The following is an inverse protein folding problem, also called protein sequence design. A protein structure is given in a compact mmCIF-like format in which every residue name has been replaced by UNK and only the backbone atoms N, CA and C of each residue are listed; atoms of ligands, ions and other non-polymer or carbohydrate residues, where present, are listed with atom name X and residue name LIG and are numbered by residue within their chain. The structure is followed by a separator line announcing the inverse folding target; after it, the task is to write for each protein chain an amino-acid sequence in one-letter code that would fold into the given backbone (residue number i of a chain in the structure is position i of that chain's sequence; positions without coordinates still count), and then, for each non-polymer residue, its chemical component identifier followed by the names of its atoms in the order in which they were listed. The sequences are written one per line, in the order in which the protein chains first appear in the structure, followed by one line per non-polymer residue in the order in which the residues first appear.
data_IF_050620251190
#
_entry.id   IF_050620251190
#
_cell.length_a   1.000
_cell.length_b   1.000
_cell.length_c   1.000
_cell.angle_alpha   90.00
_cell.angle_beta   90.00
_cell.angle_gamma   90.00
#
_symmetry.space_group_name_H-M   'P 1'
#
loop_
_entity.id
_entity.type
_entity.pdbx_description
1 polymer ?
#
# COMPACT_ATOMS: atom_id res chain seq x y z
N UNK A 1 6.53 4.40 24.36
CA UNK A 1 5.42 3.26 23.90
C UNK A 1 5.99 2.78 22.44
N UNK A 2 5.39 1.73 21.68
CA UNK A 2 5.89 1.09 20.55
C UNK A 2 5.28 2.25 19.75
N UNK A 3 6.22 2.40 18.70
CA UNK A 3 5.84 2.76 17.31
C UNK A 3 4.34 2.19 16.87
N UNK A 4 3.36 3.06 16.60
CA UNK A 4 1.81 2.39 15.94
C UNK A 4 2.02 1.59 14.57
N UNK A 5 1.57 0.98 13.93
CA UNK A 5 1.43 0.27 12.46
C UNK A 5 1.33 1.26 11.36
N UNK A 6 0.35 2.43 11.93
CA UNK A 6 0.59 3.74 11.42
C UNK A 6 2.23 4.27 11.07
N UNK A 7 2.73 4.88 11.81
CA UNK A 7 4.05 5.26 12.00
C UNK A 7 5.20 4.47 11.53
N UNK A 8 5.05 2.55 11.70
CA UNK A 8 5.63 2.21 11.00
C UNK A 8 5.67 2.01 9.83
N UNK A 9 5.06 2.06 9.05
CA UNK A 9 4.23 1.84 7.32
C UNK A 9 4.29 3.01 6.44
N UNK A 10 4.56 4.67 7.39
CA UNK A 10 5.02 5.94 7.23
C UNK A 10 6.27 5.83 6.87
N UNK A 11 7.17 5.40 7.66
CA UNK A 11 8.44 5.57 7.67
C UNK A 11 9.08 4.93 6.97
N UNK A 12 8.77 3.87 6.00
CA UNK A 12 9.42 2.79 5.22
C UNK A 12 9.00 3.02 4.25
N UNK A 13 9.47 2.89 3.16
CA UNK A 13 9.25 4.57 1.81
C UNK A 13 9.63 3.25 0.65
N UNK A 14 10.62 1.89 1.02
CA UNK A 14 10.92 1.23 -0.43
C UNK A 14 10.78 -0.10 0.14
N UNK A 15 11.01 -1.00 -0.91
CA UNK A 15 11.17 -2.40 -0.86
C UNK A 15 12.57 -3.37 -0.59
N UNK A 16 12.14 -3.63 0.62
CA UNK A 16 13.65 -4.37 0.95
C UNK A 16 13.95 -5.42 0.09
N UNK A 17 15.09 -5.66 -0.95
CA UNK A 17 15.00 -7.35 -1.16
C UNK A 17 16.14 -7.48 -0.69
N UNK A 18 16.40 -9.40 -0.75
CA UNK A 18 17.87 -9.92 -0.50
C UNK A 18 18.23 -10.29 -2.02
N UNK A 19 17.39 -10.02 -3.45
CA UNK A 19 18.38 -10.05 -4.74
C UNK A 19 17.02 -9.31 -5.42
N UNK A 20 17.77 -8.59 -6.62
CA UNK A 20 17.42 -8.20 -7.63
C UNK A 20 16.37 -8.91 -8.19
N UNK A 21 14.41 -8.33 -8.09
CA UNK A 21 13.54 -8.97 -8.68
C UNK A 21 13.31 -9.23 -10.10
N UNK A 22 14.22 -10.31 -10.58
CA UNK A 22 14.23 -10.03 -12.26
C UNK A 22 12.60 -10.45 -12.74
N UNK A 23 11.67 -9.33 -12.75
CA UNK A 23 9.83 -9.42 -12.94
C UNK A 23 9.84 -8.83 -13.45
N UNK A 24 10.51 -7.83 -15.24
CA UNK A 24 10.78 -6.99 -15.78
C UNK A 24 9.46 -7.28 -16.83
N UNK A 25 10.05 -8.79 -17.25
CA UNK A 25 9.66 -9.19 -18.89
C UNK A 25 8.29 -9.85 -18.20
N UNK A 26 7.95 -10.51 -16.91
CA UNK A 26 6.41 -11.28 -16.74
C UNK A 26 6.17 -10.16 -16.41
N UNK A 27 5.98 -8.99 -15.68
CA UNK A 27 5.43 -8.11 -15.89
C UNK A 27 4.79 -7.13 -17.00
N UNK A 28 5.56 -6.85 -17.96
CA UNK A 28 5.63 -6.52 -19.36
C UNK A 28 4.31 -7.76 -19.91
N UNK A 29 4.64 -9.17 -19.93
CA UNK A 29 3.66 -9.68 -20.37
C UNK A 29 2.12 -9.96 -19.66
N UNK A 30 2.09 -9.40 -18.56
CA UNK A 30 0.44 -9.29 -17.74
C UNK A 30 0.24 -8.16 -18.65
N UNK A 31 1.00 -6.76 -19.01
CA UNK A 31 0.01 -6.35 -19.74
C UNK A 31 -0.53 -6.53 -21.15
N UNK A 32 0.20 -7.46 -21.93
CA UNK A 32 -0.69 -8.25 -23.31
C UNK A 32 -1.65 -9.01 -22.96
N UNK A 33 -2.03 -9.32 -21.62
CA UNK A 33 -3.22 -10.21 -20.81
C UNK A 33 -4.49 -9.61 -20.69
N UNK A 34 -5.59 -10.48 -21.31
CA UNK A 34 -7.08 -10.08 -21.14
C UNK A 34 -7.74 -11.01 -19.97
N UNK A 35 -7.11 -12.05 -20.50
CA UNK A 35 -7.89 -13.46 -20.39
C UNK A 35 -7.61 -13.43 -18.51
N UNK A 36 -8.20 -14.24 -17.84
CA UNK A 36 -8.76 -14.60 -16.32
C UNK A 36 -7.91 -15.87 -16.11
N UNK A 37 -7.35 -16.70 -17.01
CA UNK A 37 -6.33 -17.88 -17.08
C UNK A 37 -4.74 -16.62 -17.70
N UNK A 38 -4.74 -16.75 -18.31
CA UNK A 38 -3.40 -15.70 -18.33
C UNK A 38 -3.33 -14.59 -17.26
N UNK A 39 -3.65 -13.94 -16.70
CA UNK A 39 -3.84 -13.18 -15.93
C UNK A 39 -3.43 -13.90 -14.46
N UNK A 40 -3.49 -14.74 -14.24
CA UNK A 40 -3.58 -15.86 -13.39
C UNK A 40 -2.28 -16.46 -12.83
N UNK A 41 -2.09 -17.02 -13.84
CA UNK A 41 -0.58 -17.58 -14.45
C UNK A 41 0.54 -16.78 -14.25
N UNK A 42 0.63 -15.62 -15.20
CA UNK A 42 1.49 -14.54 -15.59
C UNK A 42 1.17 -13.51 -14.12
N UNK A 43 0.25 -13.24 -13.03
CA UNK A 43 0.20 -12.68 -12.21
C UNK A 43 0.87 -14.04 -10.94
N UNK A 44 0.86 -15.11 -11.09
CA UNK A 44 1.45 -16.00 -9.64
C UNK A 44 2.86 -16.25 -10.48
N UNK A 45 3.52 -16.03 -11.36
CA UNK A 45 4.87 -16.09 -11.92
C UNK A 45 5.63 -14.82 -11.14
N UNK A 46 4.82 -13.60 -11.51
CA UNK A 46 5.20 -12.03 -11.09
C UNK A 46 5.23 -12.53 -9.50
N UNK A 47 4.71 -12.72 -9.03
CA UNK A 47 4.43 -12.92 -7.39
C UNK A 47 5.28 -13.91 -6.88
N UNK A 48 5.43 -15.27 -7.39
CA UNK A 48 6.80 -15.96 -6.93
C UNK A 48 8.15 -15.62 -7.32
N UNK A 49 8.25 -14.50 -8.05
CA UNK A 49 9.61 -13.92 -8.28
C UNK A 49 9.73 -12.98 -7.21
N UNK A 50 8.43 -12.36 -7.00
CA UNK A 50 8.91 -11.18 -5.78
C UNK A 50 8.87 -11.79 -4.45
N UNK A 51 8.31 -12.36 -4.28
CA UNK A 51 8.36 -13.40 -2.64
C UNK A 51 9.67 -13.84 -2.73
N UNK A 52 10.23 -14.62 -3.55
CA UNK A 52 11.69 -15.12 -3.50
C UNK A 52 12.34 -13.95 -3.48
N UNK A 53 12.64 -12.96 -4.42
CA UNK A 53 13.69 -11.82 -4.30
C UNK A 53 13.42 -10.92 -2.81
N UNK A 54 12.33 -10.66 -2.17
CA UNK A 54 12.34 -10.46 -1.06
C UNK A 54 12.41 -11.38 0.24
N UNK A 55 12.37 -12.41 -0.13
CA UNK A 55 12.34 -13.43 1.01
C UNK A 55 11.45 -13.70 1.84
N UNK A 56 10.13 -13.70 1.01
CA UNK A 56 8.93 -13.55 1.78
C UNK A 56 8.08 -15.16 1.68
N UNK A 57 7.48 -15.26 2.85
CA UNK A 57 6.87 -16.83 2.04
C UNK A 57 5.36 -16.12 1.12
N UNK A 58 5.48 -17.76 1.01
CA UNK A 58 4.51 -17.39 -0.83
C UNK A 58 3.21 -17.11 -0.44
N UNK A 59 3.36 -16.13 -1.47
CA UNK A 59 1.44 -15.73 -1.88
C UNK A 59 0.92 -15.88 -3.03
N UNK A 60 -0.85 -16.45 -2.85
CA UNK A 60 -1.36 -17.01 -3.51
C UNK A 60 -2.01 -16.11 -4.26
N UNK A 61 -2.08 -15.91 -5.73
CA UNK A 61 -3.09 -14.94 -6.34
C UNK A 61 -4.40 -16.07 -7.04
N UNK A 62 -5.77 -15.42 -6.72
CA UNK A 62 -6.93 -15.65 -7.52
C UNK A 62 -7.16 -14.46 -8.47
N UNK A 63 -7.42 -15.25 -9.98
CA UNK A 63 -7.96 -14.41 -10.92
C UNK A 63 -8.95 -14.43 -10.67
N UNK A 64 -10.38 -13.60 -10.30
CA UNK A 64 -11.67 -14.34 -10.38
C UNK A 64 -12.28 -13.77 -11.92
N UNK A 65 -13.08 -14.29 -12.37
CA UNK A 65 -13.47 -14.38 -14.14
C UNK A 65 -14.85 -13.67 -13.96
N UNK A 66 -15.08 -12.55 -13.03
CA UNK A 66 -16.33 -12.12 -12.20
C UNK A 66 -16.23 -10.61 -12.26
N UNK A 67 -17.16 -9.98 -12.28
CA UNK A 67 -17.60 -8.83 -11.76
C UNK A 67 -17.08 -8.10 -9.95
N UNK A 68 -15.82 -6.72 -10.53
CA UNK A 68 -15.89 -6.88 -9.11
C UNK A 68 -16.97 -6.32 -8.12
N UNK A 69 -16.81 -6.51 -6.82
CA UNK A 69 -17.93 -6.28 -5.90
C UNK A 69 -17.86 -4.97 -5.58
N UNK A 70 -19.28 -4.26 -5.95
CA UNK A 70 -19.53 -2.91 -5.71
C UNK A 70 -20.93 -2.73 -4.96
N UNK A 71 -21.42 -1.57 -4.66
CA UNK A 71 -22.41 -0.77 -3.59
C UNK A 71 -22.69 0.35 -4.58
N UNK A 72 -24.22 0.06 -4.83
CA UNK A 72 -24.86 1.47 -5.72
C UNK A 72 -25.60 2.25 -4.85
N UNK A 73 -25.85 3.17 -4.39
CA UNK A 73 -26.71 4.30 -3.88
C UNK A 73 -27.67 5.16 -4.65
N UNK A 74 -29.03 4.96 -5.25
CA UNK A 74 -29.28 5.99 -6.07
C UNK A 74 -29.21 5.49 -7.16
N UNK A 75 -28.65 4.80 -7.94
CA UNK A 75 -28.43 4.13 -8.83
C UNK A 75 -27.06 4.53 -9.38
N UNK A 76 -26.32 5.46 -8.55
CA UNK A 76 -24.73 5.66 -8.38
C UNK A 76 -24.02 4.85 -7.90
N UNK A 77 -22.74 4.35 -8.05
CA UNK A 77 -21.73 3.75 -7.71
C UNK A 77 -20.99 4.25 -6.94
N UNK A 78 -21.14 4.07 -5.36
CA UNK A 78 -20.21 4.63 -4.25
C UNK A 78 -19.46 3.77 -3.76
N UNK A 79 -19.23 2.20 -4.09
CA UNK A 79 -17.79 1.59 -3.27
C UNK A 79 -17.50 0.19 -5.19
N UNK A 80 -16.17 0.32 -5.67
CA UNK A 80 -15.87 -1.11 -6.06
C UNK A 80 -14.27 -1.70 -5.13
N UNK A 81 -14.70 -2.58 -5.15
CA UNK A 81 -13.56 -3.34 -4.88
C UNK A 81 -12.92 -3.82 -6.13
N UNK A 82 -11.66 -3.59 -6.47
CA UNK A 82 -10.60 -4.27 -7.74
C UNK A 82 -9.79 -5.51 -7.31
N UNK A 83 -9.79 -5.64 -5.93
CA UNK A 83 -8.90 -6.96 -5.36
C UNK A 83 -8.66 -6.60 -4.09
N UNK A 84 -8.38 -7.81 -3.32
CA UNK A 84 -8.00 -7.57 -1.43
C UNK A 84 -6.90 -8.60 -1.52
N UNK A 85 -5.84 -8.46 -0.45
CA UNK A 85 -5.19 -9.04 0.43
C UNK A 85 -5.60 -10.06 1.46
N UNK A 86 -5.36 -11.04 1.88
CA UNK A 86 -5.75 -11.70 2.83
C UNK A 86 -5.10 -12.47 3.54
N UNK A 87 -4.28 -12.48 5.20
CA UNK A 87 -3.58 -13.25 5.40
C UNK A 87 -3.96 -14.63 6.81
N UNK A 88 -3.40 -15.59 6.82
CA UNK A 88 -3.69 -16.20 7.81
C UNK A 88 -3.22 -15.86 8.77
N UNK A 89 -3.64 -15.50 9.99
CA UNK A 89 -3.20 -14.93 11.44
C UNK A 89 -2.54 -16.42 12.20
N UNK A 90 -1.52 -16.91 11.81
CA UNK A 90 -1.19 -18.05 12.77
C UNK A 90 -0.20 -17.46 13.70
N UNK A 91 0.64 -18.27 14.40
CA UNK A 91 1.75 -17.88 15.48
C UNK A 91 2.64 -16.60 14.70
N UNK A 92 2.84 -17.09 13.13
CA UNK A 92 3.34 -16.48 12.00
C UNK A 92 2.83 -16.14 11.19
N UNK A 93 2.58 -14.75 10.38
CA UNK A 93 1.64 -14.63 9.17
C UNK A 93 2.91 -15.25 8.44
N UNK A 94 2.24 -16.62 7.56
CA UNK A 94 2.68 -17.54 6.50
C UNK A 94 2.00 -17.53 5.38
N UNK A 95 0.72 -17.44 5.33
CA UNK A 95 -0.45 -17.88 3.98
C UNK A 95 -1.12 -16.80 3.58
N UNK A 96 -0.54 -15.58 2.40
CA UNK A 96 -0.93 -14.87 1.81
C UNK A 96 -1.76 -15.00 0.78
N UNK A 97 -3.15 -14.18 0.34
CA UNK A 97 -3.80 -14.50 -0.50
C UNK A 97 -4.34 -13.26 -1.09
N UNK A 98 -3.92 -13.13 -2.37
CA UNK A 98 -4.46 -12.26 -3.05
C UNK A 98 -5.79 -12.23 -4.31
N UNK A 99 -6.71 -11.80 -4.19
CA UNK A 99 -7.94 -12.54 -4.99
C UNK A 99 -8.15 -10.83 -6.15
N UNK A 100 -8.41 -11.19 -7.32
CA UNK A 100 -7.94 -9.91 -8.32
C UNK A 100 -9.48 -10.36 -8.92
N UNK A 101 -10.61 -8.90 -9.45
CA UNK A 101 -11.63 -9.29 -10.26
C UNK A 101 -11.37 -9.20 -11.39
N UNK A 102 -11.63 -9.78 -12.59
CA UNK A 102 -11.30 -9.64 -14.14
C UNK A 102 -11.77 -8.84 -14.56
N UNK A 103 -13.85 -8.64 -14.45
CA UNK A 103 -14.31 -7.98 -14.70
C UNK A 103 -14.39 -6.41 -14.27
N UNK A 104 -15.17 -5.51 -14.73
CA UNK A 104 -15.42 -4.13 -13.96
C UNK A 104 -16.76 -4.41 -13.96
N UNK A 105 -17.42 -3.84 -12.34
CA UNK A 105 -17.98 -3.50 -11.65
C UNK A 105 -19.79 -3.79 -12.18
N UNK A 106 -19.69 -2.63 -13.04
CA UNK A 106 -21.09 -2.12 -13.86
C UNK A 106 -21.24 -2.58 -15.22
N UNK A 107 -20.26 -2.55 -15.92
CA UNK A 107 -20.09 -2.66 -17.39
C UNK A 107 -19.86 -4.45 -17.93
N UNK A 108 -18.89 -4.78 -16.68
CA UNK A 108 -18.78 -6.30 -16.69
C UNK A 108 -17.92 -6.50 -17.91
N UNK A 109 -16.99 -5.39 -18.62
CA UNK A 109 -15.65 -5.56 -19.00
C UNK A 109 -14.66 -6.23 -18.86
N UNK A 110 -13.70 -6.61 -19.83
CA UNK A 110 -12.48 -6.92 -19.19
C UNK A 110 -11.76 -5.65 -18.49
N UNK A 111 -11.16 -5.98 -17.22
CA UNK A 111 -10.11 -5.05 -16.52
C UNK A 111 -9.21 -4.10 -17.55
N UNK A 112 -8.93 -3.51 -17.13
CA UNK A 112 -7.74 -2.61 -18.34
C UNK A 112 -6.20 -3.10 -17.75
N UNK A 113 -5.37 -3.67 -18.73
CA UNK A 113 -4.69 -4.28 -18.47
C UNK A 113 -3.63 -3.55 -16.95
N UNK A 114 -3.00 -2.37 -17.32
CA UNK A 114 -2.75 -1.35 -16.90
C UNK A 114 -3.28 -1.40 -15.12
N UNK A 115 -4.27 -1.23 -14.54
CA UNK A 115 -5.53 -0.95 -13.66
C UNK A 115 -5.28 -2.78 -13.09
N UNK A 116 -5.65 -3.81 -13.65
CA UNK A 116 -4.56 -5.26 -13.18
C UNK A 116 -3.49 -5.31 -12.47
N UNK A 117 -2.73 -5.03 -13.10
CA UNK A 117 -1.34 -4.89 -12.83
C UNK A 117 -1.02 -4.07 -11.55
N UNK A 118 -1.66 -2.43 -11.77
CA UNK A 118 -1.55 -1.98 -10.42
C UNK A 118 -2.23 -2.55 -9.22
N UNK A 119 -3.31 -2.97 -9.53
CA UNK A 119 -4.04 -3.83 -8.62
C UNK A 119 -3.08 -4.67 -7.84
N UNK A 120 -2.44 -6.01 -8.98
CA UNK A 120 -1.52 -6.39 -8.49
C UNK A 120 -0.51 -6.39 -7.60
N UNK A 121 0.24 -5.03 -7.63
CA UNK A 121 1.47 -4.68 -6.90
C UNK A 121 1.03 -3.87 -5.54
N UNK A 122 -0.51 -3.37 -6.07
CA UNK A 122 -0.35 -2.88 -4.21
C UNK A 122 -1.19 -3.90 -3.51
N UNK A 123 -1.70 -5.14 -3.68
CA UNK A 123 -2.04 -5.84 -2.87
C UNK A 123 -0.58 -6.93 -2.37
N UNK A 124 0.15 -6.95 -3.35
CA UNK A 124 2.10 -7.61 -3.04
C UNK A 124 2.15 -6.37 -1.94
N UNK A 125 2.09 -5.18 -2.28
CA UNK A 125 2.78 -4.53 -0.91
C UNK A 125 2.08 -4.45 0.59
N UNK A 126 0.55 -5.08 0.38
CA UNK A 126 -0.01 -5.43 1.62
C UNK A 126 0.42 -6.49 2.18
N UNK A 127 0.90 -7.40 1.36
CA UNK A 127 1.59 -9.21 1.45
C UNK A 127 3.19 -8.34 2.19
N UNK A 128 3.68 -8.09 1.66
CA UNK A 128 4.90 -7.32 2.67
C UNK A 128 4.86 -6.66 3.79
N UNK A 129 4.10 -5.58 3.89
CA UNK A 129 3.81 -5.05 4.78
C UNK A 129 3.40 -5.93 6.43
N UNK A 130 2.53 -7.34 5.73
CA UNK A 130 2.05 -8.39 6.64
C UNK A 130 3.39 -9.25 6.99
N UNK A 131 4.38 -9.56 6.09
CA UNK A 131 5.00 -10.67 6.19
C UNK A 131 6.58 -10.08 6.48
N UNK A 132 7.13 -9.42 5.61
CA UNK A 132 8.20 -8.45 5.63
C UNK A 132 8.57 -7.30 6.75
N UNK A 133 7.51 -6.70 7.28
CA UNK A 133 7.34 -5.64 7.85
C UNK A 133 7.03 -5.84 8.97
N UNK A 134 6.35 -6.87 9.35
CA UNK A 134 5.62 -8.13 10.68
C UNK A 134 4.38 -6.77 11.05
N UNK A 135 3.77 -5.90 10.18
CA UNK A 135 2.88 -4.89 10.28
C UNK A 135 1.63 -5.96 10.82
N UNK A 136 0.77 -5.41 12.20
CA UNK A 136 -0.15 -5.95 12.13
C UNK A 136 -1.62 -5.27 11.56
N UNK A 137 -1.17 -3.99 10.93
CA UNK A 137 -2.31 -3.33 9.98
C UNK A 137 -1.60 -2.97 8.93
N UNK A 138 -1.77 -3.00 8.06
CA UNK A 138 -0.95 -2.78 6.33
C UNK A 138 -2.22 -1.09 6.33
N UNK A 139 -2.08 -0.29 7.24
CA UNK A 139 -2.87 1.25 6.06
C UNK A 139 -2.10 1.91 4.97
N UNK A 140 -3.13 2.41 4.19
CA UNK A 140 -2.59 3.56 3.17
C UNK A 140 -1.69 4.57 3.32
N UNK A 141 -0.68 4.77 4.42
CA UNK A 141 -0.01 5.66 4.12
C UNK A 141 0.98 6.44 3.17
N UNK A 142 1.45 7.69 3.47
CA UNK A 142 2.16 7.47 2.44
C UNK A 142 3.97 6.97 2.22
N UNK A 143 4.44 6.29 3.41
CA UNK A 143 5.34 5.08 2.84
C UNK A 143 4.77 4.10 2.15
N UNK A 144 3.52 3.35 2.60
CA UNK A 144 2.91 2.69 1.75
C UNK A 144 2.39 3.02 0.69
N UNK A 145 2.07 4.10 0.01
CA UNK A 145 2.38 4.35 -1.79
C UNK A 145 3.77 4.17 -2.25
N UNK A 146 4.83 4.84 -1.62
CA UNK A 146 5.86 4.96 -2.23
C UNK A 146 6.37 3.93 -2.20
N UNK A 147 5.99 3.03 -1.62
CA UNK A 147 6.91 1.62 -1.67
C UNK A 147 5.99 0.66 -3.24
N UNK A 148 4.64 0.89 -2.96
CA UNK A 148 3.63 0.83 -4.55
C UNK A 148 4.90 1.55 -5.78
N UNK A 149 5.37 2.63 -5.61
CA UNK A 149 6.04 3.51 -6.60
C UNK A 149 7.20 2.68 -6.39
N UNK A 150 8.38 2.59 -5.57
CA UNK A 150 9.89 1.37 -5.11
C UNK A 150 9.03 0.51 -6.32
N UNK A 151 8.66 -0.46 -6.27
CA UNK A 151 8.61 -1.61 -6.82
C UNK A 151 8.33 -1.35 -8.31
N UNK A 152 7.33 -0.60 -8.55
CA UNK A 152 6.65 -0.35 -10.01
C UNK A 152 8.22 0.12 -10.86
N UNK A 153 8.74 1.26 -10.72
CA UNK A 153 9.70 1.38 -10.91
C UNK A 153 11.32 0.43 -11.27
N UNK A 154 11.55 -0.20 -9.58
CA UNK A 154 12.13 -1.80 -9.05
C UNK A 154 11.90 -2.65 -10.90
N UNK A 155 10.71 -2.61 -11.11
CA UNK A 155 9.79 -3.61 -12.17
C UNK A 155 9.98 -3.15 -13.88
N UNK A 156 10.59 -1.15 -13.97
CA UNK A 156 10.62 -0.81 -15.23
C UNK A 156 9.13 -0.48 -15.71
N UNK A 157 8.13 -0.20 -14.98
CA UNK A 157 6.79 -0.09 -15.09
C UNK A 157 6.10 0.71 -14.31
N UNK A 158 6.85 2.02 -13.91
CA UNK A 158 5.90 2.94 -13.22
C UNK A 158 4.97 3.56 -13.97
N UNK A 159 5.21 4.05 -15.19
CA UNK A 159 4.09 4.39 -15.76
C UNK A 159 2.30 3.72 -15.51
N UNK A 160 2.64 3.03 -14.60
CA UNK A 160 1.15 1.41 -14.17
C UNK A 160 0.70 2.30 -13.29
N UNK A 161 1.46 3.05 -12.24
CA UNK A 161 1.39 3.96 -10.97
C UNK A 161 0.59 5.27 -11.23
N UNK A 162 -0.34 5.47 -10.32
CA UNK A 162 -0.22 7.31 -10.36
C UNK A 162 0.83 7.55 -9.89
N UNK A 163 0.76 9.23 -10.62
CA UNK A 163 2.44 10.04 -10.64
C UNK A 163 1.80 10.34 -9.25
N UNK A 164 3.36 10.18 -8.61
CA UNK A 164 3.70 10.88 -6.76
C UNK A 164 3.04 12.32 -7.02
N UNK A 165 1.87 12.67 -6.25
CA UNK A 165 2.14 13.27 -6.20
C UNK A 165 2.88 14.69 -5.88
N UNK A 166 3.75 15.45 -6.08
CA UNK A 166 4.61 16.54 -6.20
C UNK A 166 3.95 17.37 -4.84
N UNK A 167 4.56 17.30 -3.85
CA UNK A 167 3.80 18.27 -3.35
C UNK A 167 4.46 19.67 -3.63
N UNK A 168 3.32 20.73 -3.81
CA UNK A 168 3.71 21.89 -4.40
C UNK A 168 5.00 22.15 -4.19
N UNK A 169 5.64 23.07 -4.54
CA UNK A 169 7.36 23.39 -4.62
C UNK A 169 6.95 24.47 -3.95
N UNK A 170 7.31 24.26 -2.30
CA UNK A 170 6.41 25.48 -1.08
C UNK A 170 7.22 26.56 -2.23
N UNK A 171 6.37 27.38 -2.22
CA UNK A 171 6.14 28.96 -2.64
C UNK A 171 7.07 29.41 -1.43
N UNK A 172 8.56 29.63 -1.44
CA UNK A 172 9.37 29.97 -0.07
C UNK A 172 8.26 31.61 0.13
N UNK A 173 7.43 31.49 0.84
CA UNK A 173 6.57 32.35 1.86
C UNK A 173 8.04 33.03 2.64
N UNK A 174 8.13 34.36 2.16
CA UNK A 174 9.53 35.47 3.01
C UNK A 174 9.29 35.79 4.26
N UNK A 175 8.50 34.46 4.96
CA UNK A 175 8.75 35.12 6.48
C UNK A 175 8.16 33.93 7.53
N UNK A 176 9.95 33.50 7.16
CA UNK A 176 10.80 33.17 8.74
C UNK A 176 11.98 33.29 8.90
N UNK A 177 12.87 33.87 8.96
CA UNK A 177 14.18 34.06 9.30
C UNK A 177 14.56 33.17 10.05
N UNK A 178 14.95 31.78 10.29
CA UNK A 178 14.98 30.79 10.91
C UNK A 178 16.69 31.13 11.23
N UNK A 179 16.92 32.28 12.22
CA UNK A 179 17.83 32.73 13.08
C UNK A 179 18.68 30.89 13.89
N UNK A 180 19.94 30.55 13.26
CA UNK A 180 20.80 29.56 13.98
C UNK A 180 20.40 27.96 14.00
N UNK A 181 21.27 27.03 14.20
CA UNK A 181 21.06 25.96 13.81
C UNK A 181 20.61 25.23 15.24
N UNK A 182 19.42 24.96 15.45
CA UNK A 182 19.23 24.33 16.86
C UNK A 182 19.04 22.58 16.41
N UNK A 183 19.84 22.19 16.50
CA UNK A 183 20.11 20.73 17.25
C UNK A 183 18.97 20.27 18.33
N UNK A 184 18.35 19.28 17.53
CA UNK A 184 16.77 18.94 18.77
C UNK A 184 17.66 17.96 19.81
N UNK A 185 17.58 18.55 21.19
CA UNK A 185 18.09 17.73 22.36
C UNK A 185 16.92 16.88 22.56
N UNK A 186 16.35 15.86 23.82
CA UNK A 186 15.49 15.47 24.00
C UNK A 186 15.39 16.18 25.51
N UNK A 187 14.07 16.12 25.66
CA UNK A 187 13.51 16.94 27.50
C UNK A 187 12.56 18.22 26.89
N UNK A 188 12.46 18.18 25.75
CA UNK A 188 11.27 19.34 25.53
C UNK A 188 10.48 20.00 26.81
N UNK A 189 10.04 21.34 27.10
CA UNK A 189 9.50 21.61 27.67
C UNK A 189 7.86 21.66 27.67
N UNK A 190 6.97 21.76 28.93
CA UNK A 190 5.87 20.98 28.82
C UNK A 190 4.93 21.96 28.09
N UNK A 191 3.81 21.27 27.54
CA UNK A 191 2.97 21.99 26.40
C UNK A 191 2.44 23.45 26.82
N UNK A 192 2.09 24.38 26.53
CA UNK A 192 1.42 25.72 26.88
C UNK A 192 0.27 25.50 27.08
N UNK A 193 -0.43 25.94 28.60
CA UNK A 193 -1.07 25.93 29.30
C UNK A 193 -2.95 25.42 28.78
N UNK A 194 -3.53 26.04 27.60
CA UNK A 194 -4.20 25.94 26.86
C UNK A 194 -4.13 24.86 26.22
N UNK A 195 -3.03 24.06 25.59
CA UNK A 195 -3.14 22.71 25.26
C UNK A 195 -3.40 21.70 26.37
N UNK A 196 -3.13 21.84 27.62
CA UNK A 196 -3.16 21.03 28.49
C UNK A 196 -4.48 21.07 29.20
N UNK A 197 -5.56 22.36 28.95
CA UNK A 197 -6.83 22.64 29.36
C UNK A 197 -7.79 22.12 28.36
N UNK A 198 -7.26 22.11 26.80
CA UNK A 198 -8.15 21.18 25.92
C UNK A 198 -7.95 19.89 25.85
N UNK A 199 -7.17 19.09 26.46
CA UNK A 199 -6.95 17.66 26.36
C UNK A 199 -7.46 17.37 28.08
N UNK A 200 -7.50 18.32 28.82
CA UNK A 200 -8.31 17.79 30.03
C UNK A 200 -10.32 17.80 29.61
N UNK A 201 -9.97 19.22 28.95
CA UNK A 201 -12.13 18.94 28.83
C UNK A 201 -12.63 17.76 27.80
N UNK A 202 -11.75 17.36 26.59
CA UNK A 202 -11.36 15.66 26.29
C UNK A 202 -11.64 14.88 26.85
N UNK A 203 -10.94 14.47 27.84
CA UNK A 203 -10.58 13.34 28.84
C UNK A 203 -10.97 13.52 30.21
N UNK A 204 -11.36 14.73 30.64
CA UNK A 204 -11.30 14.41 32.06
C UNK A 204 -13.01 13.74 32.62
N UNK A 205 -12.89 12.63 32.96
CA UNK A 205 -13.46 11.80 33.81
C UNK A 205 -14.57 12.40 34.44
N UNK A 206 -15.56 11.08 35.09
CA UNK A 206 -15.45 10.55 36.44
C UNK A 206 -15.24 9.02 36.04
N UNK A 207 -14.42 8.83 37.32
CA UNK A 207 -14.47 7.18 37.81
C UNK A 207 -14.22 7.59 39.68
N UNK A 208 -15.18 7.63 40.43
CA UNK A 208 -15.65 7.75 41.53
C UNK A 208 -14.11 8.14 42.61
#
# INVERSE_FOLDING_TARGET
MPRSAYERSKGVETVSWREFPLGKGIALSILEESTAAGRQARGQALLDVLDAAAGLPPCKLTVADRPQRHRTRGGRLELKTYGYYRIAWEATPRRGTIRIYNLTAIRQQVLAPKVFLETLLHEWVHHYDFTGLQLDRSPHTSGFFNRIHDLAETLGVGYVTPPKREAPAAELSDDVVISGPDRLRPGGVPPPKWIRDQVLALFGRPRT
#
